data_IF_092597571852
#
_entry.id   IF_092597571852
#
_cell.length_a   1.000
_cell.length_b   1.000
_cell.length_c   1.000
_cell.angle_alpha   90.00
_cell.angle_beta   90.00
_cell.angle_gamma   90.00
#
_symmetry.space_group_name_H-M   'P 1'
#
loop_
_entity.id
_entity.type
_entity.pdbx_description
1 polymer ?
#
# COMPACT_ATOMS: atom_id res chain seq x y z
N UNK A 1 -16.00 -27.13 19.90
CA UNK A 1 -16.85 -27.14 19.73
C UNK A 1 -17.85 -28.08 18.88
N UNK A 2 -19.09 -28.50 19.15
CA UNK A 2 -19.73 -29.96 18.40
C UNK A 2 -19.95 -29.25 17.12
N UNK A 3 -19.55 -29.69 16.20
CA UNK A 3 -20.01 -30.02 14.81
C UNK A 3 -21.59 -29.11 14.77
N UNK A 4 -22.78 -29.80 15.53
CA UNK A 4 -23.88 -30.18 15.23
C UNK A 4 -24.56 -28.11 16.19
N UNK A 5 -23.58 -27.89 17.14
CA UNK A 5 -23.76 -26.74 17.98
C UNK A 5 -23.59 -25.58 16.86
N UNK A 6 -22.28 -25.72 15.89
CA UNK A 6 -21.99 -24.60 14.99
C UNK A 6 -23.17 -24.67 13.95
N UNK A 7 -23.61 -25.99 13.29
CA UNK A 7 -24.41 -25.84 12.80
C UNK A 7 -26.21 -25.09 12.91
N UNK A 8 -26.44 -24.98 14.20
CA UNK A 8 -27.89 -24.83 14.89
C UNK A 8 -27.61 -23.20 15.12
N UNK A 9 -26.25 -22.97 15.49
CA UNK A 9 -26.17 -21.64 15.25
C UNK A 9 -25.91 -20.60 14.41
N UNK A 10 -25.06 -21.20 13.04
CA UNK A 10 -25.34 -20.73 11.91
C UNK A 10 -26.45 -20.32 11.31
N UNK A 11 -27.49 -21.31 11.64
CA UNK A 11 -28.37 -21.45 10.78
C UNK A 11 -29.78 -20.34 11.88
N UNK A 12 -29.71 -20.55 12.93
CA UNK A 12 -30.51 -19.08 13.78
C UNK A 12 -29.54 -17.78 13.64
N UNK A 13 -28.76 -17.45 13.17
CA UNK A 13 -27.56 -16.58 12.65
C UNK A 13 -28.05 -16.13 11.78
N UNK A 14 -28.17 -16.61 10.49
CA UNK A 14 -29.03 -16.29 9.07
C UNK A 14 -30.66 -16.01 9.30
N UNK A 15 -31.47 -16.51 10.12
CA UNK A 15 -32.53 -16.66 10.46
C UNK A 15 -32.86 -14.83 11.07
N UNK A 16 -32.05 -14.54 12.52
CA UNK A 16 -32.40 -13.89 12.56
C UNK A 16 -31.81 -12.32 11.80
N UNK A 17 -31.09 -12.18 10.94
CA UNK A 17 -30.61 -11.60 9.97
C UNK A 17 -31.67 -11.51 8.53
N UNK A 18 -32.34 -12.41 8.42
CA UNK A 18 -33.30 -12.20 7.58
C UNK A 18 -32.69 -12.59 6.05
N UNK A 19 -31.37 -13.59 6.60
CA UNK A 19 -30.76 -13.83 4.98
C UNK A 19 -31.80 -15.58 4.95
N UNK A 20 -31.95 -15.34 3.50
CA UNK A 20 -32.78 -16.97 3.33
C UNK A 20 -32.35 -17.67 1.88
N UNK A 21 -32.77 -18.50 1.73
CA UNK A 21 -32.53 -19.42 0.62
C UNK A 21 -33.43 -18.90 -0.27
N UNK A 22 -33.72 -19.25 -1.61
CA UNK A 22 -34.98 -19.28 -2.71
C UNK A 22 -35.59 -20.34 -3.08
N UNK A 23 -34.98 -21.28 -2.88
CA UNK A 23 -35.77 -22.67 -3.11
C UNK A 23 -34.59 -23.70 -2.10
N UNK A 24 -35.60 -24.76 -1.86
CA UNK A 24 -35.34 -25.65 -0.68
C UNK A 24 -33.58 -26.64 -1.13
N UNK A 25 -33.38 -26.23 -2.80
CA UNK A 25 -32.16 -26.75 -3.74
C UNK A 25 -30.87 -25.90 -3.45
N UNK A 26 -31.29 -24.69 -3.42
CA UNK A 26 -30.02 -23.66 -3.22
C UNK A 26 -29.30 -23.85 -2.12
N UNK A 27 -27.67 -23.94 -2.52
CA UNK A 27 -26.76 -23.63 -1.47
C UNK A 27 -26.22 -22.34 -0.89
N UNK A 28 -26.89 -20.92 -1.58
CA UNK A 28 -26.77 -19.63 -1.73
C UNK A 28 -27.89 -19.39 -0.77
N UNK A 29 -27.95 -18.51 0.22
CA UNK A 29 -28.87 -18.11 0.93
C UNK A 29 -28.25 -16.16 0.71
N UNK A 30 -29.40 -15.15 0.59
CA UNK A 30 -29.81 -13.91 0.10
C UNK A 30 -30.58 -13.23 1.33
N UNK A 31 -30.16 -11.81 1.51
CA UNK A 31 -30.77 -11.00 2.25
C UNK A 31 -31.91 -10.37 1.80
N UNK A 32 -33.14 -10.13 2.43
CA UNK A 32 -34.36 -9.53 2.03
C UNK A 32 -34.67 -9.02 1.66
N UNK A 33 -33.71 -7.95 0.87
CA UNK A 33 -33.58 -6.62 0.41
C UNK A 33 -33.61 -6.83 -1.31
N UNK A 34 -33.81 -6.27 -1.96
CA UNK A 34 -34.21 -6.00 -3.33
C UNK A 34 -32.19 -5.63 -3.66
N UNK A 35 -31.73 -6.40 -4.62
CA UNK A 35 -30.46 -5.68 -5.19
C UNK A 35 -30.66 -4.75 -5.75
N UNK A 36 -29.28 -3.84 -5.87
CA UNK A 36 -28.78 -3.05 -6.95
C UNK A 36 -28.33 -3.06 -7.57
N UNK A 37 -27.78 -4.59 -8.15
CA UNK A 37 -26.78 -4.96 -9.36
C UNK A 37 -27.67 -4.64 -10.68
N UNK A 38 -26.93 -3.93 -11.48
CA UNK A 38 -27.83 -3.09 -12.97
C UNK A 38 -26.91 -3.83 -13.91
N UNK A 39 -25.66 -3.89 -13.75
CA UNK A 39 -24.28 -4.73 -14.88
C UNK A 39 -24.71 -6.15 -14.75
N UNK A 40 -24.46 -6.36 -16.12
CA UNK A 40 -24.20 -7.63 -16.63
C UNK A 40 -22.67 -8.53 -15.82
N UNK A 41 -21.83 -7.70 -16.11
CA UNK A 41 -20.50 -7.93 -15.80
C UNK A 41 -19.99 -6.97 -14.97
N UNK A 42 -18.48 -7.47 -14.26
CA UNK A 42 -18.29 -6.64 -13.60
C UNK A 42 -17.55 -7.05 -12.46
N UNK A 43 -16.45 -6.68 -11.60
CA UNK A 43 -15.82 -7.16 -10.29
C UNK A 43 -16.49 -7.74 -9.01
N UNK A 44 -16.16 -8.53 -8.54
CA UNK A 44 -17.16 -8.99 -7.67
C UNK A 44 -15.92 -10.04 -6.57
N UNK A 45 -15.92 -9.69 -5.39
CA UNK A 45 -15.86 -10.11 -4.01
C UNK A 45 -15.66 -11.04 -3.48
N UNK A 46 -14.93 -12.20 -2.73
CA UNK A 46 -15.07 -13.34 -2.35
C UNK A 46 -14.30 -13.12 -1.03
N UNK A 47 -15.62 -13.84 -0.21
CA UNK A 47 -14.41 -13.91 1.32
C UNK A 47 -14.54 -15.55 1.46
N UNK A 48 -13.52 -16.49 2.06
CA UNK A 48 -13.22 -17.46 2.25
C UNK A 48 -13.27 -17.99 3.14
N UNK A 49 -13.66 -18.97 3.95
CA UNK A 49 -14.00 -19.28 4.98
C UNK A 49 -13.56 -21.09 5.24
N UNK A 50 -13.18 -21.85 6.98
CA UNK A 50 -12.98 -23.03 7.00
C UNK A 50 -14.15 -23.19 7.79
N UNK A 51 -14.74 -24.32 8.01
CA UNK A 51 -16.23 -24.69 8.79
C UNK A 51 -16.04 -24.35 10.05
N UNK A 52 -15.21 -24.12 10.65
CA UNK A 52 -14.68 -23.98 12.30
C UNK A 52 -15.11 -22.09 12.61
N UNK A 53 -14.62 -21.56 11.77
CA UNK A 53 -15.27 -19.97 11.52
C UNK A 53 -15.93 -19.37 10.75
N UNK A 54 -16.53 -19.77 10.24
CA UNK A 54 -17.71 -19.39 9.51
C UNK A 54 -18.86 -18.59 9.89
N UNK A 55 -18.71 -18.81 11.21
CA UNK A 55 -20.03 -18.12 12.21
C UNK A 55 -19.35 -16.65 12.50
N UNK A 56 -17.92 -16.83 12.65
CA UNK A 56 -17.22 -15.73 13.14
C UNK A 56 -16.86 -14.61 12.28
N UNK A 57 -16.67 -15.29 10.67
CA UNK A 57 -16.43 -14.54 9.40
C UNK A 57 -18.14 -13.86 9.63
N UNK A 58 -18.84 -14.49 8.85
CA UNK A 58 -20.40 -14.08 8.94
C UNK A 58 -20.81 -12.88 9.71
N UNK A 59 -20.62 -13.28 11.33
CA UNK A 59 -20.86 -12.11 11.92
C UNK A 59 -20.45 -11.24 11.63
N UNK A 60 -19.00 -10.71 11.55
CA UNK A 60 -18.20 -10.05 11.36
C UNK A 60 -18.42 -9.24 10.14
N UNK A 61 -19.12 -9.92 9.26
CA UNK A 61 -19.27 -9.27 7.68
C UNK A 61 -20.65 -8.40 8.03
N UNK A 62 -21.70 -8.91 8.43
CA UNK A 62 -23.34 -8.60 8.62
C UNK A 62 -23.07 -7.52 9.20
N UNK A 63 -22.19 -7.35 10.51
CA UNK A 63 -21.69 -6.32 11.59
C UNK A 63 -21.41 -5.28 10.06
N UNK A 64 -20.56 -5.35 9.41
CA UNK A 64 -19.67 -4.55 8.53
C UNK A 64 -20.52 -4.07 7.58
N UNK A 65 -21.50 -4.88 6.99
CA UNK A 65 -22.56 -4.44 6.07
C UNK A 65 -24.01 -3.38 6.47
N UNK A 66 -23.98 -3.77 7.81
CA UNK A 66 -24.84 -3.03 8.40
C UNK A 66 -25.03 -1.11 8.06
N UNK A 67 -23.21 -0.88 7.45
CA UNK A 67 -22.70 0.58 7.06
C UNK A 67 -22.83 0.75 5.80
N UNK A 68 -22.31 -0.41 5.07
CA UNK A 68 -21.88 -0.32 3.89
C UNK A 68 -22.79 -0.75 3.09
N UNK A 69 -23.73 -1.42 3.11
CA UNK A 69 -25.35 -2.11 2.25
C UNK A 69 -24.57 -2.62 1.28
N UNK A 70 -23.84 -3.31 1.27
CA UNK A 70 -23.39 -4.13 0.03
C UNK A 70 -24.24 -5.03 -0.13
N UNK A 71 -24.57 -5.55 -1.91
CA UNK A 71 -25.01 -6.33 -2.07
C UNK A 71 -24.14 -8.19 -2.10
N UNK A 72 -25.04 -8.94 -1.58
CA UNK A 72 -24.09 -10.41 -1.19
C UNK A 72 -25.19 -11.24 -1.22
N UNK A 73 -24.46 -12.37 -1.34
CA UNK A 73 -24.67 -13.59 -0.79
C UNK A 73 -23.89 -14.86 -0.05
N UNK A 74 -24.61 -15.64 0.37
CA UNK A 74 -24.24 -16.76 1.39
C UNK A 74 -24.05 -17.91 1.28
N UNK A 75 -23.51 -18.45 1.91
CA UNK A 75 -23.56 -19.81 1.69
C UNK A 75 -24.42 -20.33 3.09
N UNK A 76 -25.99 -21.30 2.72
CA UNK A 76 -26.88 -21.91 2.95
C UNK A 76 -26.82 -22.52 4.32
N UNK A 77 -25.85 -23.00 4.73
CA UNK A 77 -25.61 -23.72 5.96
C UNK A 77 -23.73 -24.25 5.97
N UNK A 78 -23.41 -24.80 7.28
CA UNK A 78 -22.26 -25.03 7.63
C UNK A 78 -21.81 -26.50 6.21
N UNK A 79 -22.95 -27.31 6.65
CA UNK A 79 -23.32 -28.41 5.40
C UNK A 79 -22.81 -28.15 3.91
N UNK A 80 -23.16 -27.08 3.75
CA UNK A 80 -22.82 -26.73 2.18
C UNK A 80 -21.73 -25.99 1.93
N UNK A 81 -21.27 -25.26 3.48
CA UNK A 81 -20.14 -25.02 2.90
C UNK A 81 -18.84 -26.04 3.22
N UNK A 82 -18.74 -26.97 3.80
CA UNK A 82 -18.15 -28.11 3.93
C UNK A 82 -18.28 -28.41 2.74
N UNK A 83 -19.18 -29.06 1.96
CA UNK A 83 -18.96 -29.75 0.55
C UNK A 83 -18.86 -28.76 -0.38
N UNK A 84 -18.81 -27.34 -0.48
CA UNK A 84 -18.46 -26.30 -1.12
C UNK A 84 -16.90 -26.42 -1.01
N UNK A 85 -16.28 -26.63 0.14
CA UNK A 85 -14.81 -26.56 0.30
C UNK A 85 -14.25 -27.46 -0.48
N UNK A 86 -14.59 -28.47 -0.21
CA UNK A 86 -14.58 -30.53 -0.87
C UNK A 86 -14.68 -29.94 -2.56
N UNK A 87 -15.50 -29.25 -2.99
CA UNK A 87 -15.60 -29.09 -4.18
C UNK A 87 -16.57 -30.08 -4.89
N UNK A 88 -17.82 -30.51 -4.18
CA UNK A 88 -18.94 -30.81 -4.78
C UNK A 88 -19.98 -29.76 -6.28
N UNK A 89 -19.29 -28.63 -5.90
CA UNK A 89 -20.36 -27.79 -6.92
C UNK A 89 -19.19 -27.07 -7.40
N UNK A 90 -18.48 -28.23 -8.20
CA UNK A 90 -17.26 -27.65 -8.99
C UNK A 90 -15.66 -26.82 -8.25
N UNK A 91 -14.78 -27.25 -8.98
CA UNK A 91 -13.77 -26.96 -8.47
C UNK A 91 -13.61 -25.46 -8.55
N UNK A 92 -14.55 -24.57 -9.52
CA UNK A 92 -14.58 -22.67 -9.49
C UNK A 92 -15.35 -21.96 -8.02
N UNK A 93 -16.64 -22.88 -7.49
CA UNK A 93 -16.88 -22.02 -6.62
C UNK A 93 -16.28 -23.07 -4.77
N UNK A 94 -14.98 -23.85 -4.93
CA UNK A 94 -14.19 -24.01 -3.53
C UNK A 94 -13.72 -22.17 -3.29
N UNK A 95 -14.08 -22.21 -1.81
CA UNK A 95 -13.20 -21.28 -1.28
C UNK A 95 -14.65 -19.87 -1.21
N UNK A 96 -15.40 -19.97 -1.28
CA UNK A 96 -16.36 -18.79 -1.93
C UNK A 96 -17.72 -18.78 -1.06
N UNK A 97 -17.10 -18.51 0.39
CA UNK A 97 -17.90 -18.52 1.41
C UNK A 97 -18.79 -17.12 1.14
N UNK A 98 -18.77 -16.33 1.08
CA UNK A 98 -19.52 -14.91 0.67
C UNK A 98 -19.06 -14.28 -0.71
N UNK A 99 -19.89 -14.24 -1.33
CA UNK A 99 -19.86 -13.76 -2.94
C UNK A 99 -20.42 -11.93 -2.33
N UNK A 100 -19.83 -10.98 -2.68
CA UNK A 100 -19.70 -9.37 -2.39
C UNK A 100 -19.91 -8.85 -4.07
N UNK A 101 -21.04 -8.24 -4.04
CA UNK A 101 -20.96 -7.25 -5.36
C UNK A 101 -21.11 -5.73 -4.93
N UNK A 102 -19.98 -5.10 -4.73
CA UNK A 102 -19.49 -4.13 -5.10
C UNK A 102 -20.16 -2.85 -5.85
N UNK A 103 -20.68 -1.81 -5.71
CA UNK A 103 -20.65 -0.58 -6.57
C UNK A 103 -19.48 -0.71 -7.34
N UNK A 104 -19.55 -0.75 -8.68
CA UNK A 104 -18.49 -0.74 -9.84
C UNK A 104 -17.52 0.34 -9.79
N UNK A 105 -17.94 1.66 -9.60
CA UNK A 105 -17.05 2.85 -9.03
C UNK A 105 -16.39 2.63 -7.79
N UNK A 106 -16.61 1.94 -6.96
CA UNK A 106 -16.04 2.11 -5.09
C UNK A 106 -15.30 0.46 -4.93
N UNK A 107 -15.40 -0.59 -5.76
CA UNK A 107 -14.10 -1.98 -5.91
C UNK A 107 -13.13 -1.61 -5.67
N UNK A 108 -12.34 -1.07 -5.66
CA UNK A 108 -10.91 -0.29 -4.75
C UNK A 108 -11.22 -0.57 -3.59
N UNK A 109 -12.18 0.50 -3.08
CA UNK A 109 -12.30 1.19 -1.86
C UNK A 109 -12.74 -0.54 -1.23
N UNK A 110 -13.70 -0.92 -1.57
CA UNK A 110 -14.43 -1.88 -0.90
C UNK A 110 -13.64 -2.95 -0.56
N UNK A 111 -13.01 -3.34 -1.38
CA UNK A 111 -11.39 -4.32 -1.38
C UNK A 111 -10.58 -3.71 -0.33
N UNK A 112 -10.21 -2.97 -0.12
CA UNK A 112 -9.40 -1.96 1.13
C UNK A 112 -9.81 -2.14 2.37
N UNK A 113 -11.08 -2.12 2.28
CA UNK A 113 -12.16 -2.31 3.52
C UNK A 113 -12.54 -3.54 4.30
N UNK A 114 -13.05 -4.37 3.37
CA UNK A 114 -12.95 -5.88 3.11
C UNK A 114 -11.57 -6.79 3.81
N UNK A 115 -10.71 -6.09 2.56
CA UNK A 115 -8.88 -6.36 3.35
C UNK A 115 -8.82 -6.26 4.41
N UNK A 116 -8.73 -5.02 5.29
CA UNK A 116 -8.46 -4.86 6.94
C UNK A 116 -9.06 -5.51 7.55
N UNK A 117 -10.64 -5.92 7.17
CA UNK A 117 -11.28 -6.34 8.48
C UNK A 117 -10.83 -8.21 8.09
N UNK A 118 -11.00 -8.25 7.14
CA UNK A 118 -10.60 -10.00 6.60
C UNK A 118 -9.17 -10.52 6.55
N UNK A 119 -8.23 -9.71 6.32
CA UNK A 119 -6.64 -10.46 5.77
C UNK A 119 -6.30 -11.34 6.93
N UNK A 120 -6.71 -11.01 8.30
CA UNK A 120 -5.86 -12.15 9.16
C UNK A 120 -7.01 -13.43 9.30
N UNK A 121 -8.16 -13.45 8.57
CA UNK A 121 -9.05 -14.78 8.94
C UNK A 121 -8.61 -15.96 7.83
N UNK A 122 -8.81 -16.79 8.81
CA UNK A 122 -8.34 -17.95 8.29
C UNK A 122 -9.09 -18.66 7.02
N UNK A 123 -8.96 -18.90 5.72
CA UNK A 123 -9.77 -19.21 4.66
C UNK A 123 -8.86 -20.57 4.18
N UNK A 124 -9.70 -20.73 2.96
CA UNK A 124 -8.83 -21.81 1.57
C UNK A 124 -8.80 -20.73 0.80
N UNK A 125 -8.16 -21.18 -0.63
CA UNK A 125 -7.46 -20.79 -1.10
C UNK A 125 -9.22 -20.59 -2.35
N UNK A 126 -9.20 -19.72 -2.81
CA UNK A 126 -10.07 -19.29 -4.43
C UNK A 126 -9.37 -19.46 -5.17
N UNK A 127 -9.13 -20.93 -6.15
CA UNK A 127 -8.65 -21.54 -7.01
C UNK A 127 -8.99 -20.70 -8.48
N UNK A 128 -9.92 -19.92 -8.36
CA UNK A 128 -10.65 -19.82 -9.57
C UNK A 128 -10.40 -18.10 -9.44
N UNK A 129 -9.90 -16.98 -8.60
CA UNK A 129 -10.06 -15.71 -8.30
C UNK A 129 -8.46 -15.69 -7.94
N UNK A 130 -8.39 -14.42 -8.15
CA UNK A 130 -7.28 -13.50 -7.79
C UNK A 130 -7.19 -12.89 -5.93
N UNK A 131 -5.72 -13.43 -5.36
CA UNK A 131 -5.81 -13.34 -3.99
C UNK A 131 -5.54 -11.85 -3.95
N UNK A 132 -6.31 -11.34 -3.23
CA UNK A 132 -6.27 -9.46 -2.90
C UNK A 132 -4.66 -9.11 -1.88
N UNK A 133 -3.82 -8.82 -2.55
CA UNK A 133 -2.26 -8.33 -1.78
C UNK A 133 -1.81 -9.60 -0.57
N UNK A 134 -1.97 -10.70 -1.72
CA UNK A 134 -2.03 -12.07 -1.32
C UNK A 134 -2.46 -12.44 -0.01
N UNK A 135 -3.92 -12.02 0.47
CA UNK A 135 -4.13 -12.01 1.53
C UNK A 135 -5.16 -13.67 1.32
N UNK A 136 -5.16 -14.50 2.40
CA UNK A 136 -5.53 -15.83 2.67
C UNK A 136 -6.83 -15.66 2.48
N UNK A 137 -7.79 -14.87 2.78
CA UNK A 137 -9.30 -14.44 2.64
C UNK A 137 -9.56 -14.00 1.65
N UNK A 138 -9.40 -12.77 1.19
CA UNK A 138 -10.06 -11.92 0.20
C UNK A 138 -9.63 -12.03 -1.18
N UNK A 139 -10.35 -12.26 -1.73
CA UNK A 139 -10.10 -13.22 -3.64
C UNK A 139 -11.28 -12.30 -4.30
N UNK A 140 -11.05 -11.90 -5.62
CA UNK A 140 -11.73 -11.19 -6.35
C UNK A 140 -11.54 -11.37 -7.76
N UNK A 141 -12.02 -11.08 -8.78
CA UNK A 141 -12.19 -11.22 -10.02
C UNK A 141 -13.13 -10.39 -11.33
N UNK A 142 -13.34 -10.44 -11.69
CA UNK A 142 -14.18 -9.67 -13.00
C UNK A 142 -15.16 -11.00 -13.66
N UNK A 143 -16.21 -10.73 -13.75
CA UNK A 143 -17.04 -11.85 -14.30
C UNK A 143 -18.71 -11.38 -14.35
N UNK A 144 -19.27 -12.05 -14.62
CA UNK A 144 -21.07 -12.37 -14.63
C UNK A 144 -21.71 -11.87 -13.44
N UNK A 145 -21.68 -10.88 -13.65
CA UNK A 145 -23.10 -10.35 -12.13
C UNK A 145 -24.31 -11.06 -11.56
N UNK A 146 -25.12 -10.85 -12.17
CA UNK A 146 -26.52 -12.01 -12.31
C UNK A 146 -27.12 -11.91 -13.46
N UNK A 147 -27.17 -13.13 -14.15
CA UNK A 147 -27.85 -13.06 -15.11
C UNK A 147 -28.02 -15.22 -15.43
N UNK A 148 -27.45 -15.83 -14.58
CA UNK A 148 -27.81 -17.52 -14.76
C UNK A 148 -28.53 -17.66 -13.30
N UNK A 149 -29.44 -18.29 -13.46
CA UNK A 149 -30.81 -18.49 -12.39
C UNK A 149 -29.99 -19.71 -11.56
N UNK A 150 -29.25 -20.04 -12.69
CA UNK A 150 -28.28 -21.29 -11.82
C UNK A 150 -26.70 -21.11 -11.86
N UNK A 151 -26.68 -19.89 -11.58
CA UNK A 151 -24.76 -19.29 -11.26
C UNK A 151 -23.67 -20.41 -11.24
N UNK A 152 -24.42 -21.01 -12.44
CA UNK A 152 -22.59 -21.57 -12.95
C UNK A 152 -22.22 -20.38 -14.14
N UNK A 153 -20.63 -20.34 -13.42
CA UNK A 153 -19.71 -19.27 -14.55
C UNK A 153 -19.40 -20.56 -15.21
N UNK A 154 -19.47 -19.81 -16.12
CA UNK A 154 -18.98 -20.20 -17.58
C UNK A 154 -17.64 -20.05 -17.91
N UNK A 155 -17.21 -20.08 -16.94
CA UNK A 155 -15.09 -19.68 -17.04
C UNK A 155 -14.98 -18.99 -18.55
N UNK A 156 -15.67 -17.75 -18.76
CA UNK A 156 -14.96 -17.28 -19.86
C UNK A 156 -13.84 -16.51 -19.30
N UNK A 157 -12.09 -16.96 -19.34
CA UNK A 157 -11.45 -16.67 -19.45
C UNK A 157 -10.43 -15.92 -20.40
N UNK A 158 -10.98 -15.53 -21.06
CA UNK A 158 -10.71 -14.26 -21.88
C UNK A 158 -11.55 -12.93 -21.73
N UNK A 159 -12.42 -12.80 -20.72
CA UNK A 159 -13.03 -12.07 -19.89
C UNK A 159 -11.95 -11.11 -19.27
N UNK A 160 -11.87 -9.77 -19.94
CA UNK A 160 -10.77 -8.76 -19.56
C UNK A 160 -12.00 -7.84 -18.58
N UNK A 161 -11.33 -7.17 -17.89
CA UNK A 161 -11.85 -6.35 -16.98
C UNK A 161 -11.82 -5.12 -18.67
N UNK A 162 -13.50 -4.22 -18.46
CA UNK A 162 -13.82 -3.41 -19.55
C UNK A 162 -12.55 -2.25 -19.54
N UNK A 163 -12.45 -1.54 -20.37
CA UNK A 163 -11.35 -0.07 -20.41
C UNK A 163 -12.19 1.18 -19.12
N UNK A 164 -13.38 0.97 -19.17
CA UNK A 164 -13.94 2.14 -18.16
C UNK A 164 -14.45 1.38 -16.66
N UNK A 165 -13.39 -0.18 -16.57
CA UNK A 165 -14.06 -0.71 -15.40
C UNK A 165 -12.54 -0.14 -14.35
N UNK A 166 -13.28 0.15 -13.13
CA UNK A 166 -11.96 0.54 -12.23
C UNK A 166 -10.67 -0.31 -11.92
N UNK A 167 -10.13 -0.07 -12.39
CA UNK A 167 -8.57 -0.26 -11.90
C UNK A 167 -7.90 -0.94 -10.62
N UNK A 168 -7.61 -1.99 -10.34
CA UNK A 168 -7.34 -2.43 -8.88
C UNK A 168 -5.62 -3.01 -9.43
N UNK A 169 -4.93 -2.01 -8.50
CA UNK A 169 -3.08 -2.48 -8.56
C UNK A 169 -2.78 -3.36 -9.03
N UNK A 170 -3.18 -4.22 -7.84
CA UNK A 170 -3.15 -5.73 -8.23
C UNK A 170 -3.41 -6.42 -9.00
N UNK A 171 -4.34 -6.61 -9.99
CA UNK A 171 -4.87 -7.23 -10.54
C UNK A 171 -3.51 -8.22 -12.05
N UNK A 172 -2.81 -7.03 -12.33
CA UNK A 172 -2.05 -7.05 -13.55
C UNK A 172 -0.65 -7.67 -13.01
N UNK A 173 -0.41 -7.63 -11.95
CA UNK A 173 0.89 -8.29 -11.26
C UNK A 173 1.21 -9.42 -11.74
N UNK A 174 2.36 -10.12 -11.70
CA UNK A 174 2.76 -11.44 -12.30
C UNK A 174 2.90 -12.26 -10.76
N UNK A 175 2.47 -13.17 -10.71
CA UNK A 175 2.64 -13.73 -9.53
C UNK A 175 3.73 -14.85 -9.36
N UNK A 176 4.60 -15.41 -9.24
CA UNK A 176 5.85 -16.19 -9.65
C UNK A 176 6.79 -17.22 -8.87
N UNK A 177 7.35 -17.96 -8.38
CA UNK A 177 7.62 -18.65 -7.83
C UNK A 177 9.14 -18.51 -7.74
N UNK A 178 10.02 -17.62 -8.37
CA UNK A 178 11.42 -17.44 -8.52
C UNK A 178 11.50 -16.11 -9.27
N UNK A 179 12.63 -15.29 -9.24
CA UNK A 179 12.92 -13.84 -9.50
C UNK A 179 12.84 -14.26 -10.86
N UNK A 180 12.25 -13.63 -12.07
CA UNK A 180 12.63 -13.53 -13.36
C UNK A 180 14.10 -13.42 -13.97
N UNK A 181 13.92 -14.49 -14.24
CA UNK A 181 15.70 -14.90 -15.38
C UNK A 181 16.55 -13.42 -15.67
N UNK A 182 15.88 -12.39 -15.98
CA UNK A 182 16.17 -11.14 -16.42
C UNK A 182 17.05 -10.54 -15.81
N UNK A 183 16.50 -10.43 -14.06
CA UNK A 183 17.05 -9.83 -13.28
C UNK A 183 18.22 -10.68 -12.68
N UNK A 184 19.66 -10.23 -12.55
CA UNK A 184 21.04 -10.54 -12.16
C UNK A 184 21.05 -9.86 -11.11
N UNK A 185 21.00 -10.44 -9.36
CA UNK A 185 21.35 -9.05 -8.07
C UNK A 185 22.69 -9.49 -8.53
N UNK A 186 23.37 -8.46 -8.41
CA UNK A 186 24.52 -7.88 -8.49
C UNK A 186 25.23 -7.37 -6.67
N UNK A 187 24.69 -6.78 -5.87
CA UNK A 187 24.92 -6.96 -4.38
C UNK A 187 23.41 -6.16 -3.34
N UNK A 188 23.80 -6.76 -2.19
CA UNK A 188 22.62 -6.06 -1.45
C UNK A 188 23.16 -5.02 -0.68
N UNK A 189 22.02 -4.20 -0.88
CA UNK A 189 22.28 -2.78 -0.39
C UNK A 189 21.80 -2.58 1.09
N UNK A 190 20.71 -3.14 1.31
CA UNK A 190 20.01 -3.05 2.36
C UNK A 190 19.27 -4.36 2.55
N UNK A 191 19.53 -4.83 4.13
CA UNK A 191 18.80 -5.99 4.08
C UNK A 191 18.11 -6.08 5.83
N UNK A 192 16.62 -6.27 5.95
CA UNK A 192 16.04 -6.14 7.46
C UNK A 192 15.24 -7.11 7.34
N UNK A 193 15.37 -8.34 8.09
CA UNK A 193 14.67 -9.77 7.93
C UNK A 193 14.39 -9.76 6.61
N UNK A 194 13.30 -10.50 6.54
CA UNK A 194 12.43 -10.40 5.05
C UNK A 194 12.46 -9.44 3.86
N UNK A 195 13.13 -8.66 4.19
CA UNK A 195 12.67 -7.83 3.63
C UNK A 195 14.05 -6.57 3.21
N UNK A 196 14.37 -6.39 1.85
CA UNK A 196 15.48 -5.56 1.53
C UNK A 196 14.97 -4.89 0.10
N UNK A 197 16.90 -4.20 -0.34
CA UNK A 197 16.84 -3.59 -1.44
C UNK A 197 18.52 -4.43 -2.36
N UNK A 198 18.24 -4.44 -3.29
CA UNK A 198 19.62 -5.03 -4.32
C UNK A 198 19.85 -4.25 -5.22
N UNK A 199 21.00 -4.11 -5.61
CA UNK A 199 21.44 -3.38 -6.86
C UNK A 199 21.14 -5.11 -7.76
N UNK A 200 20.69 -4.65 -9.10
CA UNK A 200 20.09 -5.54 -9.99
C UNK A 200 21.22 -4.98 -11.26
N UNK A 201 20.96 -5.97 -12.16
CA UNK A 201 20.74 -5.55 -13.42
C UNK A 201 19.83 -6.55 -14.60
N UNK A 202 19.03 -5.64 -15.08
CA UNK A 202 18.02 -6.41 -16.07
C UNK A 202 19.38 -6.17 -17.53
N UNK A 203 19.47 -7.87 -17.45
CA UNK A 203 20.06 -8.50 -18.65
C UNK A 203 19.52 -8.23 -19.98
N UNK A 204 17.96 -8.01 -19.83
CA UNK A 204 17.20 -7.63 -21.39
C UNK A 204 17.72 -6.12 -21.71
N UNK A 205 17.88 -5.49 -20.68
CA UNK A 205 17.99 -3.44 -21.09
C UNK A 205 19.38 -2.97 -21.38
N UNK A 206 20.58 -4.23 -20.37
CA UNK A 206 21.76 -4.39 -20.02
C UNK A 206 22.08 -2.72 -19.10
N UNK A 207 20.80 -2.31 -18.34
CA UNK A 207 20.93 -1.43 -17.30
C UNK A 207 20.86 -1.66 -15.79
N UNK A 208 21.49 -1.19 -14.93
CA UNK A 208 21.37 -1.33 -14.06
C UNK A 208 19.92 -1.03 -12.99
N UNK A 209 19.56 -1.45 -12.27
CA UNK A 209 17.88 -1.89 -11.41
C UNK A 209 18.30 -1.74 -10.00
N UNK A 210 17.20 -1.07 -9.10
CA UNK A 210 17.14 -1.08 -7.96
C UNK A 210 16.07 -1.91 -8.26
N UNK A 211 16.35 -3.27 -7.10
CA UNK A 211 15.15 -4.41 -6.49
C UNK A 211 14.73 -4.38 -5.30
N UNK A 212 13.56 -3.79 -4.89
CA UNK A 212 12.92 -3.85 -3.88
C UNK A 212 12.06 -5.05 -3.02
N UNK A 213 12.03 -5.71 -2.10
CA UNK A 213 11.52 -6.60 -2.02
C UNK A 213 10.62 -6.49 -0.81
N UNK A 214 9.62 -7.47 -0.47
CA UNK A 214 8.85 -7.06 0.97
C UNK A 214 7.79 -8.27 1.03
N UNK A 215 8.30 -8.84 1.98
CA UNK A 215 7.32 -10.23 2.88
C UNK A 215 6.10 -9.67 3.76
N UNK A 216 5.17 -10.44 3.06
CA UNK A 216 3.69 -10.21 3.70
C UNK A 216 3.56 -10.59 5.17
N UNK A 217 2.98 -9.88 5.88
CA UNK A 217 2.87 -9.62 7.41
C UNK A 217 4.51 -9.37 8.44
N UNK A 218 5.41 -8.83 7.53
CA UNK A 218 6.71 -8.66 8.23
C UNK A 218 6.25 -6.63 8.34
N UNK A 219 7.12 -6.33 9.42
CA UNK A 219 6.94 -4.60 9.68
C UNK A 219 5.64 -3.92 9.67
N UNK A 220 4.46 -5.28 10.47
CA UNK A 220 2.98 -4.70 10.70
C UNK A 220 2.69 -3.27 11.59
N UNK A 221 2.40 -2.57 11.23
CA UNK A 221 1.38 -1.77 12.15
C UNK A 221 0.17 -2.12 12.54
N UNK A 222 -0.17 -1.38 13.66
CA UNK A 222 -1.35 -1.57 14.47
C UNK A 222 -2.70 -1.13 13.67
N UNK A 223 -2.36 -0.31 12.53
CA UNK A 223 -3.55 -0.13 11.47
C UNK A 223 -3.87 -1.19 10.45
N UNK A 224 -2.85 -2.57 10.50
CA UNK A 224 -2.64 -3.62 9.83
C UNK A 224 -2.05 -3.93 8.68
N UNK A 225 -1.19 -2.76 8.55
CA UNK A 225 -0.40 -2.43 7.14
C UNK A 225 0.86 -2.98 7.48
N UNK A 226 1.63 -3.99 6.41
CA UNK A 226 2.87 -4.83 6.08
C UNK A 226 3.78 -3.80 5.19
N UNK A 227 4.44 -4.20 5.32
CA UNK A 227 5.80 -3.66 4.31
C UNK A 227 5.28 -4.23 3.36
N UNK A 228 4.65 -5.02 2.58
CA UNK A 228 4.06 -5.43 1.05
C UNK A 228 3.28 -4.39 0.77
N UNK A 229 1.87 -3.86 1.78
CA UNK A 229 1.40 -3.05 1.54
C UNK A 229 2.08 -1.85 1.20
N UNK A 230 2.78 -1.87 1.81
CA UNK A 230 3.64 -0.22 1.40
C UNK A 230 4.58 -0.37 0.09
N UNK A 231 5.12 -0.99 -0.33
CA UNK A 231 5.67 -1.31 -1.39
C UNK A 231 4.81 -1.17 -2.67
N UNK A 232 4.07 -2.07 -2.37
CA UNK A 232 2.47 -1.99 -3.57
C UNK A 232 1.74 -1.04 -3.74
N UNK A 233 1.94 0.21 -2.70
CA UNK A 233 1.77 1.95 -3.08
C UNK A 233 2.77 2.47 -3.35
N UNK A 234 3.81 2.71 -3.03
CA UNK A 234 4.48 2.94 -4.19
C UNK A 234 4.30 2.11 -5.30
N UNK A 235 4.51 1.26 -5.80
CA UNK A 235 4.33 0.79 -7.29
C UNK A 235 3.08 1.49 -7.90
N UNK A 236 1.91 1.64 -6.96
CA UNK A 236 0.89 2.31 -7.58
C UNK A 236 1.33 4.02 -7.77
N UNK A 237 1.60 4.81 -6.82
CA UNK A 237 1.97 6.10 -6.79
C UNK A 237 3.26 6.06 -8.45
N UNK A 238 4.27 5.65 -7.88
CA UNK A 238 5.00 5.49 -9.44
C UNK A 238 4.70 5.60 -10.91
N UNK A 239 3.72 4.57 -10.85
CA UNK A 239 2.69 4.41 -12.43
C UNK A 239 1.54 5.32 -12.54
N UNK A 240 1.70 6.29 -11.97
CA UNK A 240 0.84 8.01 -12.37
C UNK A 240 1.71 8.58 -13.22
N UNK A 241 0.65 8.48 -14.36
CA UNK A 241 1.14 9.52 -15.38
C UNK A 241 2.13 10.71 -15.08
N UNK A 242 1.37 11.73 -13.95
CA UNK A 242 2.19 12.71 -13.81
C UNK A 242 4.06 12.78 -12.76
N UNK A 243 4.35 11.12 -12.32
CA UNK A 243 5.25 10.60 -11.54
C UNK A 243 5.63 10.04 -12.68
N UNK A 244 5.39 9.37 -13.43
CA UNK A 244 6.71 8.53 -13.95
C UNK A 244 7.11 9.58 -15.16
N UNK A 245 6.20 10.54 -15.68
CA UNK A 245 6.85 11.44 -17.06
C UNK A 245 7.26 12.81 -16.51
N UNK A 246 8.05 12.79 -14.94
CA UNK A 246 8.53 13.92 -14.08
C UNK A 246 10.20 13.32 -13.92
N UNK A 247 11.49 14.27 -14.60
CA UNK A 247 12.20 13.52 -14.55
C UNK A 247 13.32 13.85 -12.93
N UNK A 248 12.21 14.40 -11.54
CA UNK A 248 12.52 14.18 -10.49
C UNK A 248 12.63 13.12 -9.84
N UNK A 249 11.63 12.27 -10.17
CA UNK A 249 11.16 10.95 -9.20
C UNK A 249 12.20 10.06 -9.82
N UNK A 250 12.44 8.68 -9.32
CA UNK A 250 12.64 7.32 -9.44
C UNK A 250 11.37 6.48 -10.79
N UNK A 251 12.22 6.00 -11.51
CA UNK A 251 11.04 5.54 -12.28
C UNK A 251 10.94 3.89 -12.78
N UNK A 252 9.71 3.49 -12.00
CA UNK A 252 8.99 2.03 -12.02
C UNK A 252 9.35 1.22 -13.22
N UNK A 253 9.92 0.30 -13.52
CA UNK A 253 10.20 -0.14 -14.47
C UNK A 253 9.30 -1.71 -14.37
N UNK A 254 9.23 -2.66 -12.73
CA UNK A 254 8.05 -3.47 -13.36
C UNK A 254 7.94 -3.64 -11.39
N UNK A 255 6.69 -4.63 -11.09
CA UNK A 255 6.48 -4.93 -9.97
C UNK A 255 5.47 -6.48 -10.19
N UNK A 256 6.16 -7.41 -9.35
CA UNK A 256 5.47 -8.68 -9.56
C UNK A 256 5.61 -9.30 -7.59
N UNK A 257 4.81 -10.46 -7.69
CA UNK A 257 5.10 -11.44 -6.56
C UNK A 257 6.10 -12.51 -6.88
N UNK A 258 6.66 -12.49 -6.26
CA UNK A 258 7.49 -13.88 -5.75
C UNK A 258 6.84 -14.88 -4.35
N UNK A 259 6.28 -15.97 -4.61
CA UNK A 259 5.71 -16.51 -3.49
C UNK A 259 5.08 -15.38 -2.46
N UNK A 260 5.01 -15.06 -1.68
CA UNK A 260 4.58 -14.14 -0.19
C UNK A 260 4.99 -12.86 -0.44
N UNK A 261 5.58 -12.46 -1.32
CA UNK A 261 6.88 -11.37 -1.17
C UNK A 261 6.37 -10.41 -2.54
N UNK A 262 6.07 -9.16 -2.55
CA UNK A 262 6.02 -8.25 -3.57
C UNK A 262 7.69 -7.91 -3.94
N UNK A 263 7.98 -7.63 -5.15
CA UNK A 263 9.14 -6.76 -5.72
C UNK A 263 9.09 -5.90 -6.61
N UNK A 264 9.46 -4.79 -6.50
CA UNK A 264 9.12 -3.44 -7.06
C UNK A 264 10.93 -3.43 -7.54
N UNK A 265 10.93 -2.98 -9.06
CA UNK A 265 12.09 -2.82 -9.48
C UNK A 265 12.09 -1.31 -9.83
N UNK A 266 13.08 -0.14 -9.74
CA UNK A 266 13.21 1.01 -10.30
C UNK A 266 14.00 1.30 -11.14
N UNK A 267 14.57 1.95 -11.90
CA UNK A 267 15.80 2.59 -12.55
C UNK A 267 16.51 2.58 -11.27
N UNK A 268 18.30 2.12 -11.61
CA UNK A 268 19.18 3.30 -11.34
C UNK A 268 19.53 4.14 -11.64
N UNK A 269 19.42 5.13 -10.39
CA UNK A 269 19.92 6.92 -10.70
C UNK A 269 21.46 6.97 -10.64
N UNK A 270 22.04 7.29 -11.19
CA UNK A 270 23.68 7.17 -11.76
C UNK A 270 24.06 8.85 -10.66
N UNK A 271 24.31 8.49 -9.54
CA UNK A 271 24.41 10.02 -8.57
C UNK A 271 25.12 9.39 -7.53
N UNK A 272 24.99 10.24 -6.48
CA UNK A 272 25.34 10.25 -5.17
C UNK A 272 23.92 10.70 -4.25
N UNK A 273 23.23 10.01 -3.11
CA UNK A 273 22.48 10.60 -2.18
C UNK A 273 23.14 12.02 -1.42
N UNK A 274 22.07 12.63 -1.02
CA UNK A 274 22.63 14.06 -0.35
C UNK A 274 22.86 13.67 1.05
N UNK A 275 22.74 12.48 1.83
CA UNK A 275 23.47 11.80 2.91
C UNK A 275 25.02 11.70 2.60
N UNK A 276 25.28 10.86 1.65
CA UNK A 276 26.86 10.39 1.38
C UNK A 276 27.62 11.66 1.17
N UNK A 277 26.71 12.93 0.12
CA UNK A 277 27.32 14.50 0.06
C UNK A 277 28.04 14.95 1.44
N UNK A 278 27.15 14.84 1.97
CA UNK A 278 27.49 15.63 3.29
C UNK A 278 28.48 14.65 4.38
N UNK A 279 28.11 13.46 4.50
CA UNK A 279 28.91 12.75 5.12
C UNK A 279 30.35 13.15 4.65
N UNK A 280 30.69 13.24 3.57
CA UNK A 280 32.46 13.22 2.35
C UNK A 280 32.42 14.95 2.56
N UNK A 281 31.51 15.73 3.05
CA UNK A 281 31.76 17.04 2.76
C UNK A 281 31.91 17.47 1.58
N UNK A 282 31.55 17.09 0.95
CA UNK A 282 31.11 17.38 -0.97
C UNK A 282 30.03 18.55 -0.58
N UNK A 283 29.01 18.29 0.40
CA UNK A 283 27.79 19.73 0.33
C UNK A 283 28.08 20.94 1.07
N UNK A 284 29.66 20.62 1.88
CA UNK A 284 29.83 22.15 2.31
C UNK A 284 30.70 22.44 0.75
N UNK A 285 31.26 22.06 -0.18
CA UNK A 285 31.56 22.67 -1.47
C UNK A 285 30.83 23.67 -2.15
N UNK A 286 29.17 23.41 -2.13
CA UNK A 286 28.13 23.44 -2.78
C UNK A 286 28.25 25.42 -2.22
N UNK A 287 28.08 26.23 -3.73
CA UNK A 287 27.90 27.52 -3.50
C UNK A 287 26.38 27.92 -2.68
N UNK A 288 26.14 29.01 -1.99
CA UNK A 288 24.73 29.07 -1.59
C UNK A 288 23.82 29.03 -2.35
N UNK A 289 24.10 29.00 -4.33
CA UNK A 289 22.71 29.49 -5.07
C UNK A 289 22.82 28.26 -5.67
N UNK A 290 23.74 27.04 -5.32
CA UNK A 290 23.64 25.39 -6.04
C UNK A 290 22.83 24.63 -4.75
N UNK A 291 23.06 25.31 -3.55
CA UNK A 291 22.08 24.85 -2.40
C UNK A 291 20.45 24.93 -2.71
N UNK A 292 20.09 26.49 -2.91
CA UNK A 292 19.33 27.18 -2.94
C UNK A 292 18.77 26.05 -4.45
N UNK A 293 19.25 25.88 -5.36
CA UNK A 293 19.11 25.20 -7.04
C UNK A 293 18.43 23.88 -6.86
N UNK A 294 19.18 22.97 -5.74
CA UNK A 294 18.51 21.57 -5.34
C UNK A 294 17.49 21.74 -4.30
N UNK A 295 17.52 22.70 -3.03
CA UNK A 295 15.89 23.07 -2.54
C UNK A 295 14.86 23.15 -3.39
N UNK A 296 15.29 24.16 -3.98
CA UNK A 296 14.19 24.59 -5.42
C UNK A 296 13.49 23.06 -6.32
N UNK A 297 14.32 22.40 -6.40
CA UNK A 297 14.12 21.19 -7.22
C UNK A 297 13.32 20.11 -6.21
N UNK A 298 13.63 20.42 -4.64
CA UNK A 298 12.66 19.42 -3.90
C UNK A 298 11.33 19.96 -3.51
N UNK A 299 11.37 21.44 -3.33
CA UNK A 299 10.25 22.16 -2.85
C UNK A 299 9.17 21.80 -4.26
N UNK A 300 9.66 22.10 -5.30
CA UNK A 300 8.76 21.82 -6.86
C UNK A 300 8.41 20.51 -6.86
N UNK A 301 9.48 19.20 -6.05
CA UNK A 301 8.86 18.18 -6.41
C UNK A 301 7.86 17.72 -5.10
N UNK A 302 7.93 18.34 -4.24
CA UNK A 302 6.84 17.87 -2.89
C UNK A 302 5.55 18.52 -2.83
N UNK A 303 5.67 19.33 -3.74
CA UNK A 303 4.70 20.63 -4.16
C UNK A 303 3.46 20.15 -5.15
N UNK A 304 4.32 19.37 -6.55
CA UNK A 304 3.56 18.86 -6.95
C UNK A 304 2.87 17.31 -6.65
N UNK A 305 4.24 16.43 -5.79
CA UNK A 305 3.11 15.89 -5.26
C UNK A 305 1.97 15.70 -4.57
N UNK A 306 2.08 16.58 -3.73
CA UNK A 306 0.48 17.36 -2.84
C UNK A 306 -0.47 18.12 -4.12
N UNK A 307 -0.06 18.50 -5.20
CA UNK A 307 -1.32 18.98 -5.91
C UNK A 307 -2.11 17.37 -6.62
N UNK A 308 -1.30 16.72 -6.45
CA UNK A 308 -1.51 15.45 -6.92
C UNK A 308 -3.02 14.55 -5.73
N UNK A 309 -2.29 15.23 -4.32
CA UNK A 309 -3.36 14.63 -3.24
C UNK A 309 -2.17 13.57 -2.31
N UNK A 310 -0.99 13.69 -2.99
CA UNK A 310 0.31 12.28 -2.03
C UNK A 310 0.94 13.27 -1.31
N UNK A 311 1.19 12.88 0.13
CA UNK A 311 1.94 13.29 1.03
C UNK A 311 3.22 12.43 1.05
N UNK A 312 4.46 12.96 0.74
CA UNK A 312 5.55 11.75 0.63
C UNK A 312 6.37 11.47 1.94
N UNK A 313 6.11 12.22 3.10
CA UNK A 313 6.27 12.03 4.44
C UNK A 313 7.27 11.85 4.66
N UNK A 314 8.53 11.09 4.03
CA UNK A 314 10.26 10.99 4.58
C UNK A 314 10.89 11.99 3.61
N UNK A 315 10.71 13.33 3.42
CA UNK A 315 11.75 13.93 2.85
C UNK A 315 13.27 13.88 3.80
N UNK A 316 14.22 13.57 3.28
CA UNK A 316 15.23 13.48 3.70
C UNK A 316 16.48 13.39 2.94
N UNK A 317 17.90 13.74 3.20
CA UNK A 317 19.04 13.43 2.62
C UNK A 317 19.36 12.45 2.04
N UNK A 318 18.86 11.08 2.37
CA UNK A 318 19.00 9.66 2.27
C UNK A 318 18.48 9.44 1.38
N UNK A 319 16.55 10.56 0.94
CA UNK A 319 16.00 9.69 -0.08
C UNK A 319 16.01 10.37 -1.31
N UNK A 320 17.03 11.19 -1.39
CA UNK A 320 17.31 12.00 -2.57
C UNK A 320 18.58 11.94 -3.07
N UNK A 321 18.87 11.31 -4.65
CA UNK A 321 20.02 11.22 -5.01
C UNK A 321 20.20 12.61 -5.55
N UNK A 322 21.59 12.97 -6.13
CA UNK A 322 21.76 14.14 -6.78
C UNK A 322 23.01 14.06 -7.72
N UNK A 323 22.26 14.31 -9.02
CA UNK A 323 23.44 13.45 -10.42
C UNK A 323 24.47 14.59 -10.36
N UNK A 324 25.15 14.40 -11.40
CA UNK A 324 26.85 15.29 -11.39
C UNK A 324 26.26 16.61 -12.21
N UNK A 325 24.85 16.24 -12.70
CA UNK A 325 24.54 17.86 -13.24
C UNK A 325 23.75 18.79 -12.12
N UNK A 326 23.86 18.50 -10.89
CA UNK A 326 23.06 18.74 -9.63
C UNK A 326 21.84 18.89 -9.84
N UNK A 327 20.80 17.98 -11.15
CA UNK A 327 19.84 17.43 -11.23
C UNK A 327 18.81 16.51 -9.63
N UNK A 328 18.12 16.75 -8.85
CA UNK A 328 17.21 16.03 -8.11
C UNK A 328 16.60 15.12 -8.44
N UNK A 329 16.64 13.57 -7.71
CA UNK A 329 15.94 12.61 -8.10
C UNK A 329 15.51 12.34 -6.75
N UNK A 330 14.40 12.06 -6.55
CA UNK A 330 13.38 11.94 -5.26
C UNK A 330 13.19 10.14 -5.69
N UNK A 331 13.93 9.30 -4.40
CA UNK A 331 13.38 7.84 -4.27
C UNK A 331 12.89 7.67 -3.24
N UNK A 332 12.43 6.21 -2.92
CA UNK A 332 11.81 5.46 -1.85
C UNK A 332 10.67 5.87 -0.76
N UNK A 333 9.34 6.09 -2.41
CA UNK A 333 7.76 6.40 -1.92
C UNK A 333 6.99 5.53 -0.37
N UNK A 334 8.25 4.75 0.18
CA UNK A 334 7.28 3.67 1.10
C UNK A 334 6.77 4.14 1.85
N UNK A 335 7.10 5.59 2.45
CA UNK A 335 5.81 6.50 3.64
C UNK A 335 5.02 7.01 3.02
N UNK A 336 4.93 7.30 1.46
CA UNK A 336 3.93 7.74 0.77
C UNK A 336 2.44 7.86 1.10
N UNK A 337 1.91 8.51 1.08
CA UNK A 337 0.53 7.97 1.44
C UNK A 337 -0.48 8.91 0.04
N UNK A 338 -1.53 8.68 -0.72
CA UNK A 338 -2.41 9.27 -1.34
C UNK A 338 -4.11 9.51 -0.45
N UNK A 339 -4.35 10.70 -0.71
CA UNK A 339 -5.47 11.01 -0.04
C UNK A 339 -6.20 10.31 -1.63
N UNK A 340 -6.81 9.93 -2.79
CA UNK A 340 -7.02 9.49 -3.53
C UNK A 340 -7.48 8.23 -3.23
N UNK A 341 -6.70 7.07 -2.93
CA UNK A 341 -6.60 6.06 -2.32
C UNK A 341 -6.59 4.82 -2.87
N UNK A 342 -5.31 4.82 -3.58
CA UNK A 342 -4.22 4.00 -4.13
C UNK A 342 -3.15 3.57 -3.13
N UNK A 343 -3.02 2.51 -2.82
CA UNK A 343 -3.57 1.71 -1.64
C UNK A 343 -2.98 2.17 -0.23
N UNK A 344 -3.67 2.64 0.91
CA UNK A 344 -4.93 1.65 1.47
C UNK A 344 -5.47 1.93 2.91
N UNK A 345 -5.15 2.87 3.13
CA UNK A 345 -5.51 3.90 4.31
C UNK A 345 -7.09 4.79 4.26
N UNK A 346 -7.74 4.40 3.41
CA UNK A 346 -9.05 5.54 3.05
C UNK A 346 -9.46 5.37 5.04
N UNK A 347 -9.24 6.71 5.42
CA UNK A 347 -9.60 6.99 6.47
C UNK A 347 -8.84 6.65 8.03
N UNK A 348 -8.04 6.07 7.87
CA UNK A 348 -7.22 5.30 8.89
C UNK A 348 -5.99 6.50 9.03
N UNK A 349 -5.58 7.02 10.56
CA UNK A 349 -4.80 7.36 11.13
C UNK A 349 -3.46 6.81 11.32
N UNK A 350 -2.94 6.50 9.89
CA UNK A 350 -1.09 6.07 9.67
C UNK A 350 -0.34 6.41 10.52
N UNK A 351 0.68 5.48 11.31
CA UNK A 351 1.62 5.87 12.67
C UNK A 351 2.50 6.76 12.05
N UNK A 352 3.03 8.13 12.54
CA UNK A 352 3.98 8.86 12.10
C UNK A 352 5.17 7.82 11.63
N UNK A 353 5.52 8.71 10.86
CA UNK A 353 7.01 8.24 9.87
C UNK A 353 7.67 8.89 9.33
N UNK A 354 8.88 8.72 9.19
CA UNK A 354 10.42 9.38 8.37
C UNK A 354 11.33 9.20 9.00
N UNK A 355 12.28 9.45 8.52
CA UNK A 355 13.72 9.80 8.96
C UNK A 355 13.91 11.01 10.08
N UNK A 356 14.67 10.33 10.81
CA UNK A 356 14.83 11.50 12.14
C UNK A 356 15.43 12.35 11.75
N UNK A 357 14.63 13.57 12.66
CA UNK A 357 15.39 14.99 12.45
C UNK A 357 15.02 15.36 11.29
N UNK A 358 14.13 15.04 10.44
CA UNK A 358 13.34 15.71 8.68
C UNK A 358 11.91 15.32 9.38
N UNK A 359 11.47 14.53 10.42
CA UNK A 359 9.76 14.82 10.66
C UNK A 359 9.92 15.20 11.82
N UNK A 360 8.02 15.57 11.75
CA UNK A 360 7.38 15.70 13.67
C UNK A 360 6.21 14.73 13.91
N UNK A 361 6.25 13.78 14.52
CA UNK A 361 5.07 13.13 14.61
C UNK A 361 3.43 13.52 14.86
N UNK A 362 3.82 14.36 16.07
CA UNK A 362 2.37 14.99 16.03
C UNK A 362 2.30 16.44 14.80
N UNK A 363 2.80 16.46 14.36
CA UNK A 363 2.53 17.34 13.22
C UNK A 363 2.50 16.63 12.13
N UNK A 364 2.80 15.58 11.98
CA UNK A 364 2.04 14.70 11.07
C UNK A 364 0.91 13.64 10.60
N UNK A 365 0.55 13.56 12.56
CA UNK A 365 -0.66 13.33 13.20
C UNK A 365 -1.88 14.60 12.76
N UNK A 366 -1.45 15.60 13.01
CA UNK A 366 -2.34 16.85 13.22
C UNK A 366 -2.37 17.67 11.72
N UNK A 367 -1.56 17.81 10.95
CA UNK A 367 -1.79 18.36 9.49
C UNK A 367 -1.42 17.75 8.20
N UNK A 368 -1.96 17.98 7.26
CA UNK A 368 -2.45 17.67 5.81
C UNK A 368 -0.64 17.93 5.05
N UNK A 369 -0.09 19.04 5.35
CA UNK A 369 0.76 19.10 4.83
C UNK A 369 2.32 19.60 5.79
N UNK A 370 2.28 17.91 6.75
CA UNK A 370 3.42 17.80 7.06
C UNK A 370 4.50 17.78 6.88
N UNK A 371 4.42 17.68 5.29
CA UNK A 371 5.77 17.58 4.66
C UNK A 371 6.35 18.88 4.76
N UNK A 372 6.11 20.19 4.84
CA UNK A 372 6.40 21.28 5.12
C UNK A 372 7.38 21.42 6.33
N UNK A 373 7.14 20.79 7.51
CA UNK A 373 8.17 20.36 8.26
C UNK A 373 9.80 19.92 7.89
N UNK A 374 9.97 18.70 7.37
CA UNK A 374 10.59 18.23 7.20
C UNK A 374 11.67 19.17 5.41
N UNK A 375 10.71 19.72 4.44
CA UNK A 375 11.06 20.68 3.74
C UNK A 375 12.15 21.88 4.73
N UNK A 376 11.48 22.85 5.81
CA UNK A 376 12.25 23.39 6.68
C UNK A 376 13.53 22.83 7.08
N UNK A 377 13.53 21.35 7.64
CA UNK A 377 14.87 20.76 8.19
C UNK A 377 16.05 20.28 6.98
N UNK A 378 15.16 20.01 5.80
CA UNK A 378 16.04 19.82 4.79
C UNK A 378 16.92 20.92 3.81
N UNK A 379 15.50 22.42 4.38
CA UNK A 379 16.52 23.70 3.98
C UNK A 379 17.72 24.08 4.97
N UNK A 380 17.50 23.98 5.80
CA UNK A 380 18.78 24.25 6.94
C UNK A 380 20.01 23.12 7.14
N UNK A 381 19.68 21.67 6.50
CA UNK A 381 20.79 21.32 6.95
C UNK A 381 21.27 21.29 5.51
N UNK A 382 20.78 21.64 4.03
CA UNK A 382 21.50 22.31 2.99
C UNK A 382 22.37 23.09 3.05
N UNK A 383 22.04 24.18 4.07
CA UNK A 383 22.60 25.42 4.31
C UNK A 383 24.09 25.02 5.61
N UNK A 384 23.46 24.06 6.52
CA UNK A 384 24.45 23.46 6.79
C UNK A 384 25.11 22.09 7.07
N UNK A 385 25.83 21.30 6.42
CA UNK A 385 26.12 19.70 6.12
C UNK A 385 26.24 19.57 7.54
N UNK A 386 27.40 20.63 7.99
CA UNK A 386 28.45 19.97 9.49
C UNK A 386 27.46 19.70 10.58
N UNK A 387 26.05 20.50 10.44
CA UNK A 387 25.07 20.17 11.54
C UNK A 387 24.37 18.85 11.46
N UNK A 388 24.28 19.04 9.97
CA UNK A 388 23.67 17.19 9.64
C UNK A 388 24.50 16.23 10.26
N UNK A 389 25.86 16.26 9.83
CA UNK A 389 26.58 15.39 10.06
C UNK A 389 26.94 15.26 11.41
N UNK A 390 27.23 16.36 12.13
CA UNK A 390 26.73 16.03 13.96
C UNK A 390 25.70 15.58 14.32
N UNK A 391 24.67 16.03 13.93
CA UNK A 391 23.33 15.61 13.89
C UNK A 391 23.18 14.01 14.52
N UNK A 392 23.41 13.03 13.05
CA UNK A 392 23.54 11.81 12.87
C UNK A 392 24.19 10.66 13.06
N UNK A 393 25.43 11.36 13.91
CA UNK A 393 26.86 10.88 14.33
C UNK A 393 26.26 10.78 15.99
N UNK A 394 25.23 11.41 16.49
CA UNK A 394 24.93 11.04 17.74
C UNK A 394 23.30 10.10 17.76
N UNK A 395 22.87 9.71 16.46
CA UNK A 395 22.07 8.72 16.57
C UNK A 395 22.36 7.66 16.24
N UNK A 396 21.80 6.83 17.50
CA UNK A 396 22.11 5.24 17.10
C UNK A 396 20.66 4.69 17.15
N UNK A 397 20.50 3.28 16.88
CA UNK A 397 19.25 2.24 16.99
C UNK A 397 18.80 2.90 18.22
N UNK A 398 18.68 3.03 19.52
CA UNK A 398 18.48 3.20 20.46
C UNK A 398 18.76 4.25 20.79
N UNK A 399 18.39 5.29 20.23
CA UNK A 399 18.34 6.57 20.51
C UNK A 399 16.97 6.99 20.69
N UNK A 400 16.23 7.35 21.92
CA UNK A 400 14.73 7.77 21.91
C UNK A 400 14.13 9.27 21.18
N UNK A 401 13.40 9.12 20.80
CA UNK A 401 12.36 10.43 20.37
C UNK A 401 12.87 11.27 20.84
N UNK A 402 12.62 11.57 22.16
CA UNK A 402 12.87 12.70 23.09
C UNK A 402 14.15 13.15 22.72
N UNK A 403 15.69 11.98 23.29
CA UNK A 403 16.91 12.62 22.98
C UNK A 403 17.01 13.25 21.39
N UNK A 404 16.33 12.82 20.35
CA UNK A 404 16.69 12.99 19.23
C UNK A 404 16.20 14.78 19.47
N UNK A 405 15.66 15.11 19.70
CA UNK A 405 14.61 16.54 19.67
C UNK A 405 15.48 17.42 20.29
N UNK A 406 16.35 16.91 21.42
CA UNK A 406 17.13 17.85 22.35
C UNK A 406 18.49 17.59 21.08
N UNK A 407 19.00 16.50 20.66
CA UNK A 407 20.04 16.71 19.56
C UNK A 407 20.01 18.11 18.82
N UNK A 408 18.99 17.28 17.93
CA UNK A 408 18.22 18.61 16.73
C UNK A 408 18.29 19.64 17.25
N UNK A 409 17.20 20.39 18.86
CA UNK A 409 17.56 21.74 18.95
C UNK A 409 19.04 22.21 19.13
N UNK A 410 20.06 21.52 19.79
CA UNK A 410 21.52 21.74 19.79
C UNK A 410 22.10 22.00 18.64
N UNK A 411 22.01 21.36 17.44
CA UNK A 411 22.77 21.40 16.17
C UNK A 411 22.00 22.63 15.51
N UNK A 412 20.93 22.87 15.26
CA UNK A 412 19.88 24.04 15.13
C UNK A 412 19.76 25.34 15.08
N UNK A 413 21.05 25.65 16.03
CA UNK A 413 21.43 27.03 16.84
C UNK A 413 21.79 27.99 15.75
N UNK A 414 22.23 27.97 14.76
CA UNK A 414 22.79 29.06 13.66
C UNK A 414 21.59 29.89 13.30
N UNK A 415 21.73 30.81 12.94
CA UNK A 415 20.90 32.26 11.85
C UNK A 415 21.02 31.80 10.66
N UNK A 416 20.39 31.03 10.17
CA UNK A 416 19.86 31.45 8.73
C UNK A 416 20.40 32.65 7.94
N UNK A 417 21.00 32.82 6.34
CA UNK A 417 21.15 33.78 5.65
C UNK A 417 19.33 34.26 5.58
N UNK A 418 19.42 35.72 5.62
CA UNK A 418 18.25 36.53 5.89
C UNK A 418 17.41 36.41 5.25
N UNK A 419 17.62 35.69 3.69
CA UNK A 419 16.76 35.70 2.68
C UNK A 419 16.09 33.89 3.13
N UNK A 420 16.97 33.18 3.63
CA UNK A 420 16.80 31.33 3.47
C UNK A 420 16.12 32.14 4.64
N UNK A 421 16.07 32.43 5.85
CA UNK A 421 15.53 32.42 7.01
C UNK A 421 14.05 32.41 6.77
N UNK A 422 13.71 33.52 6.13
CA UNK A 422 12.84 34.18 5.78
C UNK A 422 11.63 32.74 5.18
N UNK A 423 12.19 32.04 4.25
CA UNK A 423 11.44 30.76 3.77
C UNK A 423 11.53 29.56 4.72
N UNK A 424 12.44 29.56 6.00
CA UNK A 424 12.37 28.53 6.60
C UNK A 424 11.22 28.95 7.73
N UNK A 425 11.00 29.99 7.99
CA UNK A 425 10.41 30.30 8.93
C UNK A 425 8.75 30.50 8.19
N UNK A 426 8.81 30.62 6.43
CA UNK A 426 7.45 30.54 6.01
C UNK A 426 6.56 29.34 6.12
N UNK A 427 7.91 28.18 6.04
CA UNK A 427 7.37 26.38 6.20
C UNK A 427 6.94 26.19 7.14
N UNK A 428 7.46 26.76 8.49
CA UNK A 428 7.04 26.61 9.84
C UNK A 428 5.78 27.26 10.62
N UNK A 429 5.50 28.57 9.82
CA UNK A 429 4.29 29.43 10.56
C UNK A 429 2.86 28.27 11.13
N UNK A 430 2.85 27.26 9.79
CA UNK A 430 1.53 26.95 10.34
C UNK A 430 1.31 26.26 10.98
N UNK A 431 2.53 25.77 11.72
CA UNK A 431 2.69 24.70 13.12
C UNK A 431 3.10 25.74 14.52
N UNK A 432 2.88 26.69 14.67
CA UNK A 432 3.26 27.46 15.88
C UNK A 432 2.19 27.58 16.29
N UNK A 433 1.41 26.41 16.86
CA UNK A 433 0.20 26.77 17.80
C UNK A 433 -0.34 25.14 18.63
#
# INVERSE_FOLDING_TARGET
MKKSNLSKKYSIFLNINNIKKQSSQDIWAYPSYAHSIVADYGWKIHISAVVTNALEIAEKFLKLNKRYKLDFKIISSISNLEKLNMGYYGNSQVGKFITIYPPQDKVLNTLEILYYFFHNDIGIPVGSDFSYKLSSNVYYRFGTLLLDSRNIDKRDKQLKPFKDAETIPDYTLRHLHQLPSNYLILKVLKKMGPTGVFLGLDISTRKKVIIRYATKLYNLELSGIDENDRLLSTSSILNMNEIKNNSHYENIIDTFYVDTSVFLVTEYIDGRTLDEMALDGELDKLSNSQKMHIFNQMYSSITNLNKLGIMFRDVSFNNVIITQNLELKIIDFNYAVSQSGLPNFGGRKVNPAGTYGFYNPVIQMKYHNSDKYGLAKFLYFLFYPKAYVQFVSQIDIDTSYSRITDILKSVTCKPLPKEVDILYNYLLDEFIY
#
